data_IF_399075136354
#
_entry.id   IF_399075136354
#
_cell.length_a   1.000
_cell.length_b   1.000
_cell.length_c   1.000
_cell.angle_alpha   90.00
_cell.angle_beta   90.00
_cell.angle_gamma   90.00
#
_symmetry.space_group_name_H-M   'P 1'
#
loop_
_entity.id
_entity.type
_entity.pdbx_description
1 polymer ?
#
# COMPACT_ATOMS: atom_id res chain seq x y z
N UNK A 1 68.25 -5.90 22.95
CA UNK A 1 67.31 -6.39 23.42
C UNK A 1 66.52 -5.64 22.34
N UNK A 2 64.73 -6.58 21.37
CA UNK A 2 63.98 -6.53 20.69
C UNK A 2 62.60 -7.00 20.89
N UNK A 3 62.39 -5.72 21.47
CA UNK A 3 60.90 -5.49 21.97
C UNK A 3 59.85 -5.82 20.47
N UNK A 4 58.99 -7.09 20.42
CA UNK A 4 58.16 -7.26 19.10
C UNK A 4 56.79 -6.60 20.09
N UNK A 5 56.41 -5.58 19.31
CA UNK A 5 55.17 -5.12 19.68
C UNK A 5 54.35 -5.79 18.76
N UNK A 6 53.12 -6.05 19.81
CA UNK A 6 52.23 -7.12 19.23
C UNK A 6 50.82 -6.24 19.09
N UNK A 7 50.44 -5.21 17.59
CA UNK A 7 49.55 -4.32 17.13
C UNK A 7 47.83 -5.43 16.93
N UNK A 8 47.23 -5.59 18.09
CA UNK A 8 45.49 -5.71 18.16
C UNK A 8 44.84 -4.83 17.20
N UNK A 9 44.59 -5.10 16.16
CA UNK A 9 43.81 -4.77 15.46
C UNK A 9 41.99 -4.84 15.83
N UNK A 10 41.32 -4.03 16.82
CA UNK A 10 40.28 -4.30 17.15
C UNK A 10 39.03 -3.56 16.11
N UNK A 11 38.18 -4.92 15.12
CA UNK A 11 37.28 -4.95 14.50
C UNK A 11 36.37 -4.27 14.58
N UNK A 12 36.20 -3.16 14.92
CA UNK A 12 35.11 -1.94 14.99
C UNK A 12 33.64 -2.64 14.58
N UNK A 13 33.08 -3.39 14.22
CA UNK A 13 31.71 -4.11 13.43
C UNK A 13 30.68 -2.66 13.86
N UNK A 14 30.45 -1.85 12.89
CA UNK A 14 29.44 -0.89 13.14
C UNK A 14 28.30 -1.45 12.98
N UNK A 15 27.34 -1.44 13.77
CA UNK A 15 25.40 -1.41 13.18
C UNK A 15 25.32 -0.96 11.87
N UNK A 16 25.19 -1.40 10.93
CA UNK A 16 24.48 -1.24 9.88
C UNK A 16 22.87 -0.73 10.31
N UNK A 17 22.20 0.96 10.77
CA UNK A 17 21.35 0.64 11.29
C UNK A 17 20.28 1.50 9.70
N UNK A 18 19.74 0.13 9.41
CA UNK A 18 18.68 0.22 7.99
C UNK A 18 17.85 1.05 8.58
N UNK A 19 17.58 1.99 7.47
CA UNK A 19 16.68 3.25 7.54
C UNK A 19 15.31 2.34 6.70
N UNK A 20 14.52 2.79 8.18
CA UNK A 20 13.24 1.97 8.28
C UNK A 20 12.72 3.34 6.75
N UNK A 21 12.58 2.42 6.18
CA UNK A 21 11.40 3.33 4.63
C UNK A 21 10.05 3.99 5.34
N UNK A 22 10.14 5.28 5.15
CA UNK A 22 8.75 5.89 6.32
C UNK A 22 7.94 5.59 4.83
N UNK A 23 6.62 4.83 5.41
CA UNK A 23 5.49 5.05 4.15
C UNK A 23 4.93 5.91 4.27
N UNK A 24 5.05 6.51 3.10
CA UNK A 24 4.34 7.49 2.67
C UNK A 24 3.56 7.45 1.51
N UNK A 25 1.99 7.93 1.33
CA UNK A 25 1.19 7.68 -0.18
C UNK A 25 2.15 8.50 -1.11
N UNK A 26 2.33 7.51 -1.78
CA UNK A 26 2.97 8.60 -2.85
C UNK A 26 2.65 7.73 -4.50
N UNK A 27 3.30 8.15 -5.21
CA UNK A 27 3.49 7.50 -6.76
C UNK A 27 3.40 5.79 -6.39
N UNK A 28 2.61 4.97 -6.87
CA UNK A 28 3.06 3.61 -6.47
C UNK A 28 1.88 3.00 -6.93
N UNK A 29 1.54 1.67 -6.28
CA UNK A 29 0.20 0.64 -6.48
C UNK A 29 0.07 0.33 -5.08
N UNK A 30 -1.33 0.37 -4.61
CA UNK A 30 -1.50 0.51 -3.30
C UNK A 30 -2.53 -1.15 -3.43
N UNK A 31 -2.77 -1.75 -2.18
CA UNK A 31 -4.13 -2.47 -2.66
C UNK A 31 -4.40 -2.72 -1.05
N UNK A 32 -5.62 -2.79 -0.41
CA UNK A 32 -6.59 -3.01 0.81
C UNK A 32 -6.10 -4.29 1.34
N UNK A 33 -6.03 -4.15 2.41
CA UNK A 33 -5.82 -5.47 3.32
C UNK A 33 -6.46 -6.29 3.84
N UNK A 34 -6.81 -7.55 3.28
CA UNK A 34 -7.88 -8.39 2.93
C UNK A 34 -8.68 -8.40 4.46
N UNK A 35 -8.07 -8.60 5.27
CA UNK A 35 -8.32 -8.88 6.75
C UNK A 35 -8.74 -7.88 7.31
N UNK A 36 -9.22 -6.51 6.54
CA UNK A 36 -9.28 -5.18 7.18
C UNK A 36 -10.72 -5.28 6.79
N UNK A 37 -11.66 -4.70 7.95
CA UNK A 37 -13.45 -4.32 7.92
C UNK A 37 -13.00 -2.94 7.74
N UNK A 38 -14.35 -2.14 7.02
CA UNK A 38 -14.63 -0.59 7.13
C UNK A 38 -14.39 0.15 8.12
N UNK A 39 -13.80 -0.29 9.49
CA UNK A 39 -13.52 0.80 10.80
C UNK A 39 -12.63 -0.45 11.56
N UNK A 40 -11.75 -1.43 10.93
CA UNK A 40 -11.22 -1.90 12.27
C UNK A 40 -9.77 -2.65 11.06
N UNK A 41 -8.83 -2.40 12.15
CA UNK A 41 -7.57 -2.24 11.09
C UNK A 41 -7.42 -4.38 11.01
N UNK A 42 -6.36 -4.50 9.79
CA UNK A 42 -6.07 -5.93 9.66
C UNK A 42 -5.57 -6.69 10.55
N UNK A 43 -5.81 -8.07 11.19
CA UNK A 43 -5.16 -8.57 12.03
C UNK A 43 -3.93 -9.47 11.65
N UNK A 44 -3.92 -9.52 10.06
CA UNK A 44 -2.22 -9.81 9.51
C UNK A 44 -1.58 -8.73 9.35
N UNK A 45 -1.50 -7.61 10.16
CA UNK A 45 -0.97 -6.44 9.71
C UNK A 45 -0.60 -6.14 8.06
N UNK A 46 -1.63 -6.85 7.36
CA UNK A 46 -1.22 -7.09 5.50
C UNK A 46 -0.31 -7.74 4.84
N UNK A 47 0.07 -8.74 5.63
CA UNK A 47 0.56 -9.80 4.97
C UNK A 47 -0.95 -10.33 3.42
N UNK A 48 -2.26 -10.08 3.45
CA UNK A 48 -2.83 -10.75 2.87
C UNK A 48 -3.24 -9.25 2.28
N UNK A 49 -3.61 -9.44 0.59
CA UNK A 49 -3.79 -8.05 0.26
C UNK A 49 -5.19 -8.03 -0.50
N UNK A 50 -5.95 -7.29 -0.87
CA UNK A 50 -7.22 -7.63 -1.10
C UNK A 50 -7.03 -7.86 -2.85
N UNK A 51 -7.70 -8.22 -3.72
CA UNK A 51 -7.57 -7.63 -4.93
C UNK A 51 -8.05 -6.17 -5.46
N UNK A 52 -8.85 -5.71 -4.82
CA UNK A 52 -8.78 -4.16 -5.03
C UNK A 52 -8.19 -2.98 -4.58
N UNK A 53 -7.42 -2.09 -5.34
CA UNK A 53 -6.39 -1.43 -4.91
C UNK A 53 -6.43 0.33 -6.10
N UNK A 54 -5.57 0.96 -5.87
CA UNK A 54 -5.19 1.88 -6.75
C UNK A 54 -3.95 1.98 -7.27
N UNK A 55 -3.44 2.94 -8.04
CA UNK A 55 -2.33 3.32 -9.03
C UNK A 55 -2.22 4.45 -8.67
N UNK A 56 -1.18 5.56 -7.72
CA UNK A 56 -1.44 6.78 -8.22
C UNK A 56 -0.09 7.08 -9.36
N UNK A 57 -0.18 7.58 -10.48
CA UNK A 57 0.94 8.27 -11.05
C UNK A 57 0.64 9.41 -11.78
N UNK A 58 1.59 10.21 -11.40
CA UNK A 58 1.54 11.37 -11.65
C UNK A 58 0.42 12.44 -10.91
N UNK A 59 0.16 12.05 -9.81
CA UNK A 59 -0.62 12.60 -9.08
C UNK A 59 -2.01 12.49 -9.44
N UNK A 60 -2.48 11.74 -10.43
CA UNK A 60 -4.28 10.96 -10.77
C UNK A 60 -3.58 9.25 -9.96
N UNK A 61 -5.12 9.36 -9.45
CA UNK A 61 -5.55 7.66 -8.76
C UNK A 61 -6.24 7.22 -10.37
N UNK A 62 -5.77 5.67 -10.25
CA UNK A 62 -6.55 4.97 -11.23
C UNK A 62 -6.77 3.88 -10.04
N UNK A 63 -7.92 3.24 -10.40
CA UNK A 63 -8.79 1.96 -9.95
C UNK A 63 -7.91 0.58 -10.38
N UNK A 64 -7.71 0.02 -9.41
CA UNK A 64 -6.90 -1.31 -9.69
C UNK A 64 -7.40 -2.13 -9.17
N UNK A 65 -7.37 -3.37 -9.80
CA UNK A 65 -7.72 -4.39 -10.22
C UNK A 65 -7.03 -6.10 -10.36
N UNK A 66 -6.81 -6.70 -9.12
CA UNK A 66 -6.52 -7.84 -9.98
C UNK A 66 -7.10 -8.88 -10.18
N UNK A 67 -6.80 -9.50 -11.51
CA UNK A 67 -7.93 -10.72 -12.30
C UNK A 67 -7.17 -12.16 -11.99
N UNK A 68 -5.92 -12.36 -12.15
CA UNK A 68 -5.37 -13.38 -12.05
C UNK A 68 -4.95 -14.39 -10.92
N UNK A 69 -5.62 -13.73 -9.29
CA UNK A 69 -5.22 -14.27 -8.33
C UNK A 69 -5.85 -15.72 -8.30
N UNK A 70 -5.32 -16.99 -7.78
CA UNK A 70 -5.76 -18.07 -7.27
C UNK A 70 -5.50 -18.60 -5.88
N UNK A 71 -5.52 -17.31 -4.85
CA UNK A 71 -5.52 -17.74 -3.38
C UNK A 71 -6.89 -18.14 -3.56
N UNK A 72 -6.61 -18.95 -2.47
CA UNK A 72 -8.04 -19.71 -1.64
C UNK A 72 -8.23 -19.26 0.15
N UNK A 73 -6.76 -18.76 0.71
CA UNK A 73 -7.11 -17.90 2.02
C UNK A 73 -7.58 -16.93 1.75
N UNK A 74 -8.61 -16.62 1.47
CA UNK A 74 -9.05 -14.80 1.43
C UNK A 74 -10.34 -14.91 2.20
N UNK A 75 -11.02 -13.70 3.16
CA UNK A 75 -11.96 -13.58 3.70
C UNK A 75 -13.13 -14.51 3.04
N UNK A 76 -14.07 -15.01 4.10
CA UNK A 76 -15.05 -15.20 3.26
C UNK A 76 -15.37 -16.35 2.44
N UNK A 77 -14.11 -16.85 2.40
CA UNK A 77 -13.63 -17.84 1.14
C UNK A 77 -13.87 -17.53 -0.17
N UNK A 78 -13.80 -16.26 -0.46
CA UNK A 78 -13.85 -15.58 -1.83
C UNK A 78 -12.50 -16.16 -2.69
N UNK A 79 -12.29 -16.99 -3.13
CA UNK A 79 -11.56 -17.58 -4.12
C UNK A 79 -10.72 -16.90 -5.10
N UNK A 80 -9.60 -16.26 -5.08
CA UNK A 80 -9.10 -15.40 -5.93
C UNK A 80 -9.50 -13.65 -5.68
N UNK A 81 -10.02 -13.39 -4.92
CA UNK A 81 -10.37 -11.65 -4.15
C UNK A 81 -9.46 -11.92 -3.53
N UNK A 82 -8.02 -12.23 -2.79
CA UNK A 82 -6.50 -11.62 -2.60
C UNK A 82 -5.55 -12.45 -2.93
N UNK A 83 -4.26 -11.91 -2.65
CA UNK A 83 -2.85 -12.67 -2.41
C UNK A 83 -1.91 -12.32 -1.48
N UNK A 84 -1.34 -13.37 -1.59
CA UNK A 84 0.42 -12.46 -0.53
C UNK A 84 0.33 -11.29 -0.67
N UNK A 85 1.27 -10.53 -0.55
CA UNK A 85 2.28 -9.15 -0.85
C UNK A 85 3.66 -9.18 -1.47
N UNK A 86 4.00 -11.10 -1.52
CA UNK A 86 4.96 -11.29 -1.79
C UNK A 86 5.06 -12.33 -3.57
N UNK A 87 3.11 -11.89 -3.90
CA UNK A 87 3.10 -12.83 -4.89
C UNK A 87 3.73 -12.29 -5.94
N UNK A 88 4.34 -13.06 -7.30
CA UNK A 88 4.60 -12.61 -8.18
C UNK A 88 3.74 -12.87 -9.49
N UNK A 89 4.16 -11.88 -10.77
CA UNK A 89 3.23 -12.40 -11.65
C UNK A 89 1.86 -12.04 -11.82
N UNK A 90 1.43 -10.80 -11.23
CA UNK A 90 -0.12 -10.78 -11.19
C UNK A 90 -0.30 -9.86 -12.32
N UNK A 91 -1.62 -9.97 -12.81
CA UNK A 91 -2.31 -8.63 -13.77
C UNK A 91 -3.32 -8.41 -13.40
N UNK A 92 -3.56 -7.24 -13.53
CA UNK A 92 -4.95 -6.10 -13.37
C UNK A 92 -5.29 -5.66 -14.42
N UNK A 93 -6.75 -5.20 -14.10
CA UNK A 93 -7.17 -4.72 -15.17
C UNK A 93 -6.70 -3.13 -14.07
N UNK A 94 -6.93 -1.56 -15.29
CA UNK A 94 -6.84 -0.55 -14.58
C UNK A 94 -7.44 0.75 -15.04
N UNK A 95 -8.63 1.61 -14.34
CA UNK A 95 -9.23 2.37 -14.73
C UNK A 95 -9.14 3.73 -14.10
N UNK A 96 -8.88 5.37 -14.78
CA UNK A 96 -8.88 6.53 -13.84
C UNK A 96 -9.66 6.78 -12.96
N UNK A 97 -9.74 6.65 -12.17
CA UNK A 97 -10.61 8.16 -11.25
C UNK A 97 -9.93 9.51 -11.35
N UNK A 98 -9.17 9.97 -11.04
CA UNK A 98 -8.75 11.42 -10.83
C UNK A 98 -7.83 11.95 -10.26
N UNK A 99 -7.52 13.32 -9.90
CA UNK A 99 -6.35 13.77 -9.72
C UNK A 99 -6.00 13.43 -7.78
N UNK A 100 -5.42 13.78 -7.54
CA UNK A 100 -5.11 13.58 -6.21
C UNK A 100 -4.29 14.22 -5.54
N UNK A 101 -4.30 15.14 -4.67
CA UNK A 101 -3.16 16.21 -3.98
C UNK A 101 -3.02 15.57 -2.37
N UNK A 102 -1.73 15.26 -2.27
CA UNK A 102 -1.13 15.00 -0.89
C UNK A 102 -0.28 15.47 0.11
N UNK A 103 -0.64 15.47 1.26
CA UNK A 103 0.10 16.27 2.20
C UNK A 103 0.96 15.39 3.02
N UNK A 104 1.67 16.03 3.87
CA UNK A 104 2.36 14.50 4.97
C UNK A 104 1.04 13.87 5.77
N UNK A 105 -0.24 13.99 5.83
CA UNK A 105 -1.26 13.45 6.53
C UNK A 105 -2.93 13.44 5.65
N UNK A 106 -2.56 14.17 4.64
CA UNK A 106 -4.00 13.79 3.81
C UNK A 106 -3.76 13.53 2.66
N UNK A 107 -4.98 13.20 1.78
CA UNK A 107 -5.31 13.17 0.74
C UNK A 107 -6.42 13.86 0.09
N UNK A 108 -6.53 14.57 -0.77
CA UNK A 108 -7.54 15.17 -1.32
C UNK A 108 -8.06 14.75 -2.69
N UNK A 109 -9.03 13.68 -3.04
CA UNK A 109 -9.15 12.83 -4.50
C UNK A 109 -10.22 13.81 -5.23
N UNK A 110 -10.18 13.95 -6.21
CA UNK A 110 -11.21 15.13 -6.87
C UNK A 110 -11.88 13.91 -8.21
N UNK A 111 -13.34 13.83 -7.63
CA UNK A 111 -14.01 12.74 -8.89
C UNK A 111 -15.17 13.44 -9.34
N UNK A 112 -15.97 13.25 -10.45
CA UNK A 112 -17.66 13.53 -10.97
C UNK A 112 -17.58 15.02 -10.30
N UNK A 113 -16.73 16.14 -10.19
CA UNK A 113 -16.91 17.52 -9.36
C UNK A 113 -16.93 17.34 -8.30
N UNK A 114 -16.58 16.31 -7.37
CA UNK A 114 -16.67 16.37 -5.91
C UNK A 114 -15.19 16.04 -5.36
N UNK A 115 -14.65 16.72 -4.73
CA UNK A 115 -13.83 16.35 -4.05
C UNK A 115 -13.60 16.37 -2.59
N UNK A 116 -13.05 15.06 -2.46
CA UNK A 116 -12.96 13.84 -0.79
C UNK A 116 -11.97 14.42 -0.42
N UNK A 117 -11.68 14.82 0.79
CA UNK A 117 -10.50 14.65 1.63
C UNK A 117 -10.72 13.37 2.49
N UNK A 118 -9.53 13.15 2.72
CA UNK A 118 -9.09 11.90 3.46
C UNK A 118 -7.94 12.25 4.77
N UNK A 119 -7.83 12.18 5.58
CA UNK A 119 -6.37 11.75 6.75
C UNK A 119 -6.09 10.12 6.59
N UNK A 120 -4.82 10.86 6.90
CA UNK A 120 -3.78 9.70 6.43
C UNK A 120 -3.05 9.30 7.90
N UNK A 121 -3.18 8.18 8.65
CA UNK A 121 -2.57 7.47 9.42
C UNK A 121 -1.62 6.23 8.85
N UNK A 122 -0.60 6.65 9.76
CA UNK A 122 1.00 5.79 9.28
C UNK A 122 0.89 4.23 10.32
N UNK A 123 0.80 3.71 9.66
CA UNK A 123 1.55 2.23 10.44
C UNK A 123 2.52 1.52 9.92
N UNK A 124 2.64 0.16 10.81
CA UNK A 124 4.21 -0.04 10.43
C UNK A 124 4.30 -0.98 9.16
N UNK A 125 3.19 -1.19 8.69
CA UNK A 125 3.10 -2.44 7.49
C UNK A 125 2.34 -1.49 6.66
N UNK A 126 1.36 -0.86 7.18
CA UNK A 126 0.24 -0.22 6.08
C UNK A 126 -0.23 1.39 6.54
N UNK A 127 -0.87 1.74 5.70
CA UNK A 127 -1.45 3.00 6.24
C UNK A 127 -3.34 3.42 6.63
N UNK A 128 -3.38 3.67 7.25
CA UNK A 128 -4.84 4.03 7.44
C UNK A 128 -5.38 5.43 7.14
N UNK A 129 -6.38 5.37 6.09
CA UNK A 129 -7.00 6.11 4.98
C UNK A 129 -8.54 6.34 5.45
N UNK A 130 -9.03 7.35 6.05
CA UNK A 130 -9.83 7.96 6.74
C UNK A 130 -10.74 9.34 6.11
N UNK A 131 -12.07 9.08 5.46
CA UNK A 131 -12.45 10.02 4.92
C UNK A 131 -13.03 10.89 5.80
N UNK A 132 -12.27 12.52 5.59
CA UNK A 132 -12.45 13.77 6.82
C UNK A 132 -13.44 14.77 6.01
N UNK A 133 -14.55 14.70 7.34
CA UNK A 133 -15.42 16.30 6.81
C UNK A 133 -16.96 15.25 6.40
N UNK A 134 -17.54 16.21 5.62
CA UNK A 134 -18.70 16.58 4.28
C UNK A 134 -17.86 15.05 3.62
N UNK A 135 -18.72 14.24 3.38
CA UNK A 135 -18.95 12.98 2.11
C UNK A 135 -19.47 13.26 0.53
N UNK A 136 -18.35 13.40 -0.11
CA UNK A 136 -19.05 13.27 -1.21
C UNK A 136 -20.05 11.82 -2.04
N UNK A 137 -20.40 12.49 -2.58
CA UNK A 137 -21.95 11.28 -2.94
C UNK A 137 -21.31 9.85 -3.48
N UNK A 138 -20.09 9.41 -4.28
CA UNK A 138 -19.93 8.76 -4.36
C UNK A 138 -18.28 8.01 -3.14
N UNK A 139 -18.33 8.96 -2.37
CA UNK A 139 -17.51 7.87 -1.24
C UNK A 139 -18.75 7.38 -0.22
N UNK A 140 -17.71 6.52 0.50
CA UNK A 140 -18.54 6.31 1.63
C UNK A 140 -17.56 6.06 2.98
N UNK A 141 -18.08 5.88 4.35
CA UNK A 141 -17.87 6.20 5.09
C UNK A 141 -16.99 4.92 5.67
N UNK A 142 -15.92 4.83 4.95
CA UNK A 142 -15.02 3.17 5.30
C UNK A 142 -13.39 3.79 5.18
N UNK A 143 -13.02 3.25 6.53
CA UNK A 143 -11.32 3.40 6.20
C UNK A 143 -10.67 2.18 5.20
N UNK A 144 -9.66 3.02 4.42
CA UNK A 144 -9.35 2.07 3.78
C UNK A 144 -7.72 1.63 4.16
N UNK A 145 -7.70 0.37 4.46
CA UNK A 145 -6.19 0.16 5.61
C UNK A 145 -5.86 -0.45 4.16
N UNK A 146 -4.24 0.71 3.71
CA UNK A 146 -3.84 -0.14 2.16
C UNK A 146 -2.52 -0.36 2.46
N UNK A 147 -1.28 -1.09 1.75
CA UNK A 147 0.03 -1.46 1.61
C UNK A 147 0.22 -1.50 0.49
N UNK A 148 1.47 -0.97 0.57
CA UNK A 148 2.11 -0.89 -0.88
C UNK A 148 2.56 -2.19 -1.62
N UNK A 149 2.38 -2.50 -3.02
CA UNK A 149 2.65 -3.50 -3.40
C UNK A 149 4.00 -2.93 -4.38
N UNK A 150 4.90 -3.89 -3.76
CA UNK A 150 6.10 -3.87 -5.39
C UNK A 150 6.33 -4.34 -5.72
N UNK A 151 6.03 -5.84 -6.06
CA UNK A 151 6.36 -6.90 -7.14
C UNK A 151 5.78 -6.64 -8.63
N UNK A 152 5.84 -7.21 -10.04
CA UNK A 152 5.67 -6.60 -11.19
C UNK A 152 4.07 -6.87 -11.06
N UNK A 153 3.83 -5.59 -11.31
CA UNK A 153 2.29 -5.92 -12.14
C UNK A 153 2.10 -5.64 -13.86
N UNK A 154 1.63 -6.40 -14.71
CA UNK A 154 1.03 -6.80 -15.91
C UNK A 154 -0.08 -6.10 -16.24
N UNK A 155 -0.23 -4.96 -16.39
CA UNK A 155 -1.76 -4.26 -16.61
C UNK A 155 -2.49 -4.67 -17.87
N UNK A 156 -3.43 -5.39 -17.77
CA UNK A 156 -3.96 -5.54 -19.25
C UNK A 156 -5.29 -4.60 -19.27
N UNK A 157 -5.63 -4.15 -21.05
CA UNK A 157 -6.30 -3.19 -21.45
C UNK A 157 -7.53 -4.05 -21.68
N UNK A 158 -8.70 -3.56 -21.42
CA UNK A 158 -9.90 -4.12 -21.66
C UNK A 158 -9.90 -3.67 -23.26
N UNK A 159 -9.66 -4.94 -23.56
CA UNK A 159 -10.53 -4.94 -25.53
C UNK A 159 -11.75 -4.21 -26.07
#
# INVERSE_FOLDING_TARGET
MKILALIFAAAYFAPSFGQANELKVSDGIWFRCEFAHSQIPPEDNCRMLDDDGFQVIKGVVHHVKITNSAETNCRHNRVGNCFLQTHPGLEAERSEIGPVEFSEKSAAVTWLGCTQNYGITKQRKYLDIAPVGELCWWTSNKHYFVARYSGPLKIIEEE
#
